data_IF_859179362520
#
_entry.id   IF_859179362520
#
_cell.length_a   1.000
_cell.length_b   1.000
_cell.length_c   1.000
_cell.angle_alpha   90.00
_cell.angle_beta   90.00
_cell.angle_gamma   90.00
#
_symmetry.space_group_name_H-M   'P 1'
#
loop_
_entity.id
_entity.type
_entity.pdbx_description
1 polymer ?
#
# COMPACT_ATOMS: atom_id res chain seq x y z
N UNK A 1 -15.02 1.74 26.69
CA UNK A 1 -14.23 0.56 25.97
C UNK A 1 -14.56 0.79 24.64
N UNK A 2 -13.58 0.92 23.70
CA UNK A 2 -13.68 0.96 21.99
C UNK A 2 -13.85 -0.54 21.61
N UNK A 3 -14.88 -0.86 21.05
CA UNK A 3 -15.29 -2.09 20.98
C UNK A 3 -14.09 -2.62 19.40
N UNK A 4 -14.19 -1.89 18.91
CA UNK A 4 -13.08 -2.12 17.50
C UNK A 4 -11.31 -2.13 17.84
N UNK A 5 -11.19 -1.50 18.80
CA UNK A 5 -9.56 -1.61 19.43
C UNK A 5 -9.70 -3.08 20.46
N UNK A 6 -10.63 -3.39 20.94
CA UNK A 6 -10.45 -4.81 21.81
C UNK A 6 -10.71 -6.04 20.81
N UNK A 7 -11.38 -5.42 19.48
CA UNK A 7 -11.29 -6.47 18.71
C UNK A 7 -10.21 -6.58 17.88
N UNK A 8 -10.03 -5.69 17.79
CA UNK A 8 -8.38 -5.64 16.87
C UNK A 8 -7.17 -6.63 17.74
N UNK A 9 -7.27 -6.03 19.19
CA UNK A 9 -6.04 -6.54 19.92
C UNK A 9 -6.66 -7.87 19.95
N UNK A 10 -7.42 -8.86 19.83
CA UNK A 10 -7.79 -10.08 19.87
C UNK A 10 -7.59 -10.99 19.07
N UNK A 11 -8.60 -10.10 17.72
CA UNK A 11 -7.97 -10.52 16.50
C UNK A 11 -6.09 -10.89 16.36
N UNK A 12 -5.58 -10.01 16.33
CA UNK A 12 -4.53 -9.86 16.11
C UNK A 12 -3.56 -11.40 17.41
N UNK A 13 -4.15 -11.11 18.52
CA UNK A 13 -3.35 -12.28 19.19
C UNK A 13 -3.07 -13.64 18.69
N UNK A 14 -4.94 -13.71 18.59
CA UNK A 14 -5.02 -15.07 17.97
C UNK A 14 -4.16 -15.12 16.68
N UNK A 15 -4.31 -14.18 16.11
CA UNK A 15 -3.66 -14.54 14.44
C UNK A 15 -1.72 -15.33 15.26
N UNK A 16 -1.38 -14.75 16.09
CA UNK A 16 -0.45 -14.93 16.61
C UNK A 16 -0.24 -16.82 17.09
N UNK A 17 -1.45 -17.22 17.30
CA UNK A 17 -1.40 -18.58 18.00
C UNK A 17 -0.94 -19.51 16.42
N UNK A 18 0.26 -20.22 16.98
CA UNK A 18 0.84 -21.07 15.76
C UNK A 18 -0.07 -22.50 15.48
N UNK A 19 -0.93 -23.03 15.83
CA UNK A 19 -1.93 -23.57 15.80
C UNK A 19 -3.32 -22.84 14.72
N UNK A 20 -3.33 -21.95 15.66
CA UNK A 20 -4.41 -21.01 14.59
C UNK A 20 -3.64 -20.59 13.08
N UNK A 21 -2.90 -20.50 13.32
CA UNK A 21 -1.76 -20.19 12.10
C UNK A 21 -1.97 -21.01 11.12
N UNK A 22 -1.31 -22.66 11.63
CA UNK A 22 -1.46 -23.56 10.85
C UNK A 22 -3.04 -24.15 10.13
N UNK A 23 -4.10 -23.54 10.95
CA UNK A 23 -5.23 -24.17 10.09
C UNK A 23 -5.39 -23.51 9.04
N UNK A 24 -5.69 -21.80 9.59
CA UNK A 24 -5.55 -21.00 8.51
C UNK A 24 -5.06 -21.17 7.33
N UNK A 25 -3.51 -21.87 7.37
CA UNK A 25 -2.88 -21.75 6.28
C UNK A 25 -3.20 -22.90 5.38
N UNK A 26 -3.96 -24.04 5.94
CA UNK A 26 -4.66 -25.33 5.24
C UNK A 26 -5.84 -24.91 5.04
N UNK A 27 -6.52 -24.58 5.59
CA UNK A 27 -7.87 -23.91 5.15
C UNK A 27 -8.58 -22.77 4.85
N UNK A 28 -7.77 -21.78 5.45
CA UNK A 28 -8.21 -20.70 4.83
C UNK A 28 -7.44 -20.01 3.52
N UNK A 29 -7.02 -20.46 2.60
CA UNK A 29 -6.11 -20.62 1.31
C UNK A 29 -7.39 -19.64 0.51
N UNK A 30 -8.58 -20.54 0.53
CA UNK A 30 -9.81 -19.76 -0.57
C UNK A 30 -10.53 -18.68 0.26
N UNK A 31 -10.53 -18.40 1.11
CA UNK A 31 -10.55 -17.10 2.11
C UNK A 31 -9.41 -15.84 1.43
N UNK A 32 -8.41 -16.27 1.50
CA UNK A 32 -7.19 -15.74 1.37
C UNK A 32 -6.95 -15.33 0.27
N UNK A 33 -7.54 -16.26 -1.33
CA UNK A 33 -7.25 -15.58 -3.11
C UNK A 33 -7.92 -14.29 -2.88
N UNK A 34 -9.07 -14.16 -1.79
CA UNK A 34 -10.31 -13.24 -2.04
C UNK A 34 -8.92 -11.91 -1.94
N UNK A 35 -8.10 -11.69 -1.01
CA UNK A 35 -7.33 -10.38 -0.64
C UNK A 35 -6.02 -10.94 -1.49
N UNK A 36 -5.58 -11.65 -1.64
CA UNK A 36 -4.06 -12.12 -2.03
C UNK A 36 -4.05 -13.02 -3.53
N UNK A 37 -3.54 -12.46 -4.80
CA UNK A 37 -3.93 -12.68 -6.11
C UNK A 37 -2.94 -14.31 -5.99
N UNK A 38 -1.95 -14.41 -5.03
CA UNK A 38 -1.82 -16.06 -5.40
C UNK A 38 0.06 -16.27 -4.44
N UNK A 39 0.32 -17.49 -4.63
CA UNK A 39 1.65 -17.88 -3.86
C UNK A 39 3.35 -17.40 -4.94
N UNK A 40 2.62 -17.15 -6.45
CA UNK A 40 3.15 -16.93 -7.24
C UNK A 40 3.30 -15.55 -8.71
N UNK A 41 4.20 -15.06 -8.94
CA UNK A 41 4.04 -14.15 -9.73
C UNK A 41 3.49 -14.42 -10.97
N UNK A 42 3.32 -15.48 -11.55
CA UNK A 42 2.28 -15.55 -12.81
C UNK A 42 0.95 -15.35 -12.11
N UNK A 43 0.42 -16.15 -10.89
CA UNK A 43 -0.75 -16.14 -10.15
C UNK A 43 -0.90 -14.51 -9.67
N UNK A 44 -0.18 -13.79 -9.84
CA UNK A 44 -0.34 -12.26 -9.56
C UNK A 44 -0.31 -11.62 -10.64
N UNK A 45 -0.18 -11.86 -12.05
CA UNK A 45 -0.16 -11.41 -13.17
C UNK A 45 -1.73 -11.77 -14.01
N UNK A 46 -1.31 -12.73 -13.80
CA UNK A 46 -3.18 -13.38 -14.22
C UNK A 46 -4.54 -12.35 -13.58
N UNK A 47 -3.65 -12.24 -11.88
CA UNK A 47 -5.05 -10.75 -11.30
C UNK A 47 -5.13 -9.67 -11.83
N UNK A 48 -3.67 -9.50 -12.04
CA UNK A 48 -3.66 -8.01 -12.72
C UNK A 48 -4.27 -7.55 -14.08
N UNK A 49 -4.54 -9.15 -14.59
CA UNK A 49 -5.27 -9.25 -16.66
C UNK A 49 -6.58 -9.42 -16.42
N UNK A 50 -6.79 -9.54 -15.63
CA UNK A 50 -8.39 -9.39 -14.97
C UNK A 50 -8.74 -8.39 -13.97
N UNK A 51 -8.32 -7.06 -13.18
CA UNK A 51 -8.28 -6.19 -12.81
C UNK A 51 -8.32 -5.31 -14.10
N UNK A 52 -7.53 -5.29 -15.25
CA UNK A 52 -7.22 -4.67 -16.29
C UNK A 52 -8.50 -4.87 -17.40
N UNK A 53 -8.74 -5.95 -17.75
CA UNK A 53 -10.44 -6.23 -18.30
C UNK A 53 -11.71 -5.54 -17.99
N UNK A 54 -11.21 -4.95 -16.50
CA UNK A 54 -12.14 -4.58 -15.78
C UNK A 54 -12.26 -2.69 -15.31
N UNK A 55 -11.29 -2.14 -16.29
CA UNK A 55 -10.85 -0.77 -16.44
C UNK A 55 -10.22 -0.29 -15.14
N UNK A 56 -9.56 -1.47 -14.58
CA UNK A 56 -8.88 -1.14 -12.85
C UNK A 56 -7.97 -1.80 -12.80
N UNK A 57 -6.49 -0.42 -12.45
CA UNK A 57 -5.37 -0.91 -13.19
C UNK A 57 -4.50 -1.65 -11.51
N UNK A 58 -3.25 -2.02 -11.90
CA UNK A 58 -3.11 -2.75 -10.41
C UNK A 58 -1.53 -1.96 -9.90
N UNK A 59 -1.15 -2.55 -8.56
CA UNK A 59 -0.02 -2.19 -7.86
C UNK A 59 0.20 -3.76 -7.38
N UNK A 60 1.76 -3.80 -7.96
CA UNK A 60 1.69 -5.15 -7.32
C UNK A 60 2.68 -5.38 -5.83
N UNK A 61 2.86 -6.01 -4.99
CA UNK A 61 3.34 -5.72 -3.52
C UNK A 61 4.11 -7.58 -3.62
N UNK A 62 5.49 -7.74 -3.46
CA UNK A 62 5.41 -9.00 -3.34
C UNK A 62 5.93 -8.86 -1.23
N UNK A 63 4.97 -9.95 -1.21
CA UNK A 63 4.88 -10.47 0.60
C UNK A 63 6.25 -11.02 0.54
N UNK A 64 7.06 -10.52 1.36
CA UNK A 64 8.15 -11.23 2.06
C UNK A 64 8.63 -11.14 3.28
N UNK A 65 9.04 -11.62 4.22
CA UNK A 65 9.02 -11.65 5.42
C UNK A 65 10.40 -11.19 5.72
N UNK A 66 10.25 -10.42 7.40
CA UNK A 66 11.42 -9.56 7.78
C UNK A 66 12.93 -9.86 7.67
N UNK A 67 13.08 -9.12 6.44
CA UNK A 67 14.75 -9.19 6.30
C UNK A 67 15.81 -8.96 7.72
N UNK A 68 16.78 -9.85 7.75
CA UNK A 68 17.35 -9.84 9.27
C UNK A 68 18.95 -9.74 8.52
N UNK A 69 19.47 -10.07 6.88
CA UNK A 69 20.59 -9.72 6.74
C UNK A 69 20.70 -8.96 5.27
N UNK A 70 21.70 -8.89 5.01
CA UNK A 70 22.05 -7.89 3.49
C UNK A 70 22.09 -9.00 2.08
N UNK A 71 22.42 -10.75 2.60
CA UNK A 71 21.79 -11.71 1.66
C UNK A 71 20.58 -11.66 1.41
N UNK A 72 19.40 -11.63 2.75
CA UNK A 72 18.07 -11.74 2.14
C UNK A 72 17.38 -10.10 1.93
N UNK A 73 18.06 -9.04 1.82
CA UNK A 73 17.82 -8.07 1.53
C UNK A 73 17.86 -7.76 0.00
N UNK A 74 19.13 -8.54 -0.32
CA UNK A 74 19.37 -8.59 -1.93
C UNK A 74 19.00 -9.71 -2.97
N UNK A 75 18.75 -10.68 -1.85
CA UNK A 75 17.40 -11.70 -2.34
C UNK A 75 16.04 -11.50 -2.82
N UNK A 76 15.72 -10.14 -2.10
CA UNK A 76 14.41 -9.80 -2.23
C UNK A 76 14.63 -8.83 -3.30
N UNK A 77 15.29 -7.94 -3.42
CA UNK A 77 15.89 -6.95 -4.33
C UNK A 77 15.79 -8.01 -5.64
N UNK A 78 16.23 -8.87 -5.30
CA UNK A 78 16.36 -9.80 -6.89
C UNK A 78 14.87 -10.63 -7.47
N UNK A 79 14.05 -10.57 -6.25
CA UNK A 79 12.80 -11.15 -6.71
C UNK A 79 11.51 -9.61 -7.37
N UNK A 80 12.04 -8.64 -6.83
CA UNK A 80 11.75 -6.94 -7.25
C UNK A 80 11.90 -7.00 -8.65
N UNK A 81 13.05 -7.04 -9.08
CA UNK A 81 13.73 -6.76 -10.36
C UNK A 81 13.28 -8.03 -11.43
N UNK A 82 12.98 -9.07 -10.93
CA UNK A 82 12.60 -9.73 -11.83
C UNK A 82 10.66 -9.47 -12.01
N UNK A 83 10.04 -9.51 -11.26
CA UNK A 83 8.87 -8.75 -11.41
C UNK A 83 8.53 -7.29 -12.09
N UNK A 84 9.77 -6.37 -11.72
CA UNK A 84 9.27 -5.48 -12.85
C UNK A 84 9.84 -5.96 -14.30
N UNK A 85 10.64 -6.63 -14.58
CA UNK A 85 11.19 -7.27 -15.94
C UNK A 85 9.88 -7.88 -16.13
N UNK A 86 9.27 -8.97 -15.23
CA UNK A 86 7.89 -9.39 -15.83
C UNK A 86 6.65 -8.55 -16.18
N UNK A 87 6.92 -7.79 -15.84
CA UNK A 87 5.76 -6.52 -16.18
C UNK A 87 6.25 -6.24 -17.53
N UNK A 88 7.44 -5.46 -17.63
CA UNK A 88 7.84 -5.35 -18.77
C UNK A 88 7.50 -5.27 -20.48
N UNK A 89 6.90 -6.50 -20.44
CA UNK A 89 6.29 -6.68 -21.40
C UNK A 89 4.97 -6.57 -21.94
N UNK A 90 4.34 -5.81 -20.64
CA UNK A 90 2.49 -5.69 -20.75
C UNK A 90 2.41 -4.50 -21.41
N UNK A 91 0.86 -4.34 -21.56
CA UNK A 91 0.42 -3.02 -21.97
C UNK A 91 -0.26 -2.36 -21.26
N UNK A 92 -0.20 -2.69 -20.24
CA UNK A 92 -0.54 -1.29 -18.99
C UNK A 92 0.23 -0.78 -18.26
N UNK A 93 -0.21 -0.09 -17.54
CA UNK A 93 0.37 0.72 -16.82
C UNK A 93 1.36 -0.36 -15.48
N UNK A 94 2.89 -0.22 -15.26
CA UNK A 94 3.65 -0.66 -14.38
C UNK A 94 3.94 -0.10 -13.05
N UNK A 95 3.08 -0.83 -12.09
CA UNK A 95 3.56 0.13 -10.62
C UNK A 95 3.78 -1.51 -9.61
N UNK A 96 4.72 -1.47 -9.10
CA UNK A 96 5.22 -2.20 -7.93
C UNK A 96 5.24 -1.37 -6.68
N UNK A 97 5.09 -1.61 -5.64
CA UNK A 97 4.91 -1.21 -4.41
C UNK A 97 6.15 -2.12 -3.02
N UNK A 98 7.11 -1.78 -2.36
CA UNK A 98 7.92 -2.12 -1.82
C UNK A 98 8.12 -1.37 -0.23
N UNK A 99 8.43 -2.03 0.64
CA UNK A 99 9.01 -1.42 2.11
C UNK A 99 10.75 -1.92 1.76
N UNK A 100 11.11 -0.46 2.69
CA UNK A 100 12.79 -0.27 2.66
C UNK A 100 13.10 -1.03 4.23
N UNK A 101 12.44 -1.80 4.49
CA UNK A 101 12.71 -2.46 5.59
C UNK A 101 13.09 -3.96 5.07
N UNK A 102 12.53 -4.04 4.40
CA UNK A 102 12.77 -5.45 2.91
C UNK A 102 14.02 -5.21 2.26
N UNK A 103 14.53 -4.04 1.78
CA UNK A 103 15.82 -3.30 1.41
C UNK A 103 17.04 -3.71 2.81
N UNK A 104 16.85 -3.99 4.21
CA UNK A 104 17.57 -3.76 4.65
C UNK A 104 18.01 -2.27 5.19
N UNK A 105 16.56 -1.44 5.64
CA UNK A 105 16.77 0.03 5.59
C UNK A 105 17.22 -0.16 7.92
N UNK A 106 16.71 -0.92 8.27
CA UNK A 106 17.11 -1.59 9.12
C UNK A 106 18.30 -1.52 9.54
N UNK A 107 19.04 -2.52 8.69
CA UNK A 107 20.46 -2.74 8.86
C UNK A 107 21.52 -1.27 8.75
N UNK A 108 21.05 -0.83 7.16
CA UNK A 108 22.16 0.30 6.75
C UNK A 108 21.19 1.23 5.35
N UNK A 109 20.51 2.49 6.36
CA UNK A 109 20.58 3.51 5.40
C UNK A 109 20.72 3.69 3.83
N UNK A 110 22.23 3.10 4.09
CA UNK A 110 22.61 3.19 2.24
C UNK A 110 22.94 1.81 1.88
N UNK A 111 22.73 1.05 2.39
CA UNK A 111 22.20 -0.38 2.10
C UNK A 111 21.16 -0.24 1.32
N UNK A 112 20.14 0.38 1.62
CA UNK A 112 18.67 0.33 1.16
C UNK A 112 18.60 1.36 0.35
N UNK A 113 19.52 2.52 0.46
CA UNK A 113 19.47 3.20 -0.51
C UNK A 113 20.48 3.07 -2.10
N UNK A 114 20.88 2.14 -2.10
CA UNK A 114 21.71 1.16 -2.94
C UNK A 114 20.86 0.10 -4.00
N UNK A 115 20.15 -0.56 -3.01
CA UNK A 115 19.22 -1.56 -3.73
C UNK A 115 18.04 -0.66 -4.02
N UNK A 116 17.53 0.13 -3.96
CA UNK A 116 16.52 0.23 -3.94
C UNK A 116 17.07 1.68 -5.68
N UNK A 117 18.05 2.04 -5.46
CA UNK A 117 18.72 2.79 -6.26
C UNK A 117 18.47 1.63 -7.89
N UNK A 118 19.15 0.56 -7.56
CA UNK A 118 19.54 -0.61 -8.60
C UNK A 118 17.98 -1.37 -8.88
N UNK A 119 16.76 -0.81 -8.00
CA UNK A 119 15.81 -1.48 -8.48
C UNK A 119 15.04 -0.12 -9.64
N UNK A 120 15.37 0.96 -8.99
CA UNK A 120 14.56 1.89 -9.71
C UNK A 120 15.14 2.09 -11.26
N UNK A 121 16.83 1.94 -11.61
CA UNK A 121 17.50 1.90 -12.59
C UNK A 121 16.60 0.92 -13.47
N UNK A 122 16.20 -0.20 -13.39
CA UNK A 122 15.69 -1.37 -14.37
C UNK A 122 14.66 -1.37 -14.26
N UNK A 123 13.44 -0.16 -13.28
CA UNK A 123 12.37 0.15 -13.87
C UNK A 123 12.25 0.69 -14.56
N UNK A 124 12.99 1.88 -14.69
CA UNK A 124 12.85 2.78 -15.76
C UNK A 124 13.29 2.28 -17.36
N UNK A 125 13.70 0.96 -17.22
CA UNK A 125 14.05 0.49 -18.90
C UNK A 125 12.70 -0.05 -19.34
N UNK A 126 11.48 -0.03 -18.72
CA UNK A 126 10.39 -0.47 -18.52
C UNK A 126 9.35 0.21 -17.98
N UNK A 127 9.71 1.37 -17.97
CA UNK A 127 8.62 2.49 -17.01
C UNK A 127 8.01 1.90 -16.01
N UNK A 128 8.46 1.53 -14.93
CA UNK A 128 7.21 1.17 -13.97
C UNK A 128 7.62 2.24 -12.67
N UNK A 129 6.92 2.32 -12.34
CA UNK A 129 6.67 3.14 -11.21
C UNK A 129 6.92 2.17 -9.85
N UNK A 130 7.68 3.09 -9.13
CA UNK A 130 8.01 1.91 -7.93
C UNK A 130 7.31 2.61 -6.35
N UNK A 131 6.59 2.68 -5.73
CA UNK A 131 6.13 3.23 -4.70
C UNK A 131 6.92 2.83 -3.24
N UNK A 132 7.40 3.61 -2.64
CA UNK A 132 7.83 3.28 -1.12
C UNK A 132 7.09 3.40 -0.26
N UNK A 133 6.04 2.32 0.00
CA UNK A 133 5.39 2.00 1.40
C UNK A 133 6.18 2.48 2.66
N UNK A 134 4.89 3.02 3.26
CA UNK A 134 5.45 4.10 4.81
C UNK A 134 5.03 2.79 5.93
N UNK A 135 5.92 2.56 6.50
CA UNK A 135 6.30 1.97 7.28
C UNK A 135 5.57 2.36 9.04
N UNK A 136 5.92 2.38 10.09
CA UNK A 136 5.95 2.66 11.46
C UNK A 136 6.35 3.80 11.57
N UNK A 137 6.18 4.62 12.88
CA UNK A 137 6.55 5.60 13.41
C UNK A 137 7.76 5.85 13.27
N UNK A 138 8.70 4.87 13.79
CA UNK A 138 10.18 4.57 13.99
C UNK A 138 10.91 5.03 12.87
N UNK A 139 10.48 4.63 11.77
CA UNK A 139 11.41 4.34 9.96
C UNK A 139 10.94 5.43 9.17
N UNK A 140 10.35 6.53 9.94
CA UNK A 140 9.39 7.59 8.35
C UNK A 140 10.74 8.58 8.42
N UNK A 141 11.41 8.84 9.01
CA UNK A 141 12.83 9.84 9.09
C UNK A 141 13.83 9.15 8.16
N UNK A 142 13.81 7.77 8.39
CA UNK A 142 15.33 7.20 7.13
C UNK A 142 14.02 7.15 5.98
N UNK A 143 12.89 6.60 5.99
CA UNK A 143 12.43 6.22 5.03
C UNK A 143 12.26 8.03 3.66
N UNK A 144 11.95 9.31 4.21
CA UNK A 144 12.14 9.96 3.70
C UNK A 144 13.42 10.71 3.67
N UNK A 145 14.22 10.15 4.36
CA UNK A 145 15.51 10.19 3.88
C UNK A 145 16.18 9.78 2.56
N UNK A 146 15.93 8.48 2.39
CA UNK A 146 15.82 8.06 1.18
C UNK A 146 15.52 8.11 0.26
N UNK A 147 14.31 8.42 0.17
CA UNK A 147 13.42 9.20 -0.83
C UNK A 147 14.17 10.41 -1.44
N UNK A 148 14.41 11.46 -0.20
CA UNK A 148 15.08 12.62 -0.63
C UNK A 148 16.40 12.10 -1.95
N UNK A 149 16.85 11.27 -1.05
CA UNK A 149 18.56 10.81 -2.19
C UNK A 149 18.13 10.23 -3.03
N UNK A 150 16.74 9.41 -3.46
CA UNK A 150 16.51 8.82 -4.57
C UNK A 150 16.30 10.08 -5.94
N UNK A 151 15.64 11.23 -5.27
CA UNK A 151 15.27 12.19 -5.97
C UNK A 151 16.26 13.25 -6.05
N UNK A 152 17.24 13.29 -5.84
CA UNK A 152 18.41 14.36 -5.82
C UNK A 152 19.41 13.39 -6.98
N UNK A 153 19.37 12.19 -6.95
CA UNK A 153 19.90 10.72 -8.04
C UNK A 153 19.41 10.98 -9.14
N UNK A 154 18.48 11.67 -9.09
CA UNK A 154 17.72 11.99 -10.35
C UNK A 154 16.29 11.33 -10.79
N UNK A 155 16.11 10.00 -9.64
CA UNK A 155 14.83 9.19 -9.60
C UNK A 155 13.54 9.72 -9.68
N UNK A 156 12.97 9.81 -10.86
CA UNK A 156 11.32 10.34 -11.08
C UNK A 156 10.41 9.46 -11.19
N UNK A 157 10.74 8.03 -11.12
CA UNK A 157 9.91 6.99 -11.57
C UNK A 157 9.18 6.29 -9.89
N UNK A 158 9.35 6.82 -8.89
CA UNK A 158 9.12 7.04 -7.94
C UNK A 158 8.24 7.63 -6.36
N UNK A 159 7.70 7.44 -5.46
CA UNK A 159 7.32 8.57 -4.79
C UNK A 159 7.02 7.92 -3.68
N UNK A 160 6.53 8.27 -2.49
CA UNK A 160 6.18 7.61 -0.66
C UNK A 160 5.11 7.96 -0.47
N UNK A 161 4.66 7.18 0.59
CA UNK A 161 3.31 7.56 0.91
C UNK A 161 3.18 8.60 2.37
N UNK A 162 2.17 9.03 2.64
CA UNK A 162 2.50 10.00 3.71
C UNK A 162 0.71 9.33 4.25
N UNK A 163 0.93 9.38 5.85
CA UNK A 163 -0.29 8.53 6.92
C UNK A 163 -1.10 9.62 8.09
N UNK A 164 -2.38 10.21 7.64
CA UNK A 164 -2.83 11.25 8.37
C UNK A 164 -3.08 10.92 9.93
N UNK A 165 -2.59 10.01 10.07
CA UNK A 165 -3.05 9.63 11.65
C UNK A 165 -1.60 10.26 12.62
N UNK A 166 -0.47 10.16 11.43
CA UNK A 166 0.51 11.12 12.25
C UNK A 166 0.62 12.59 12.55
N UNK A 167 1.06 13.12 13.98
CA UNK A 167 0.79 14.63 13.87
C UNK A 167 2.38 15.07 12.97
N UNK A 168 2.80 14.28 12.76
CA UNK A 168 4.02 14.81 12.16
C UNK A 168 3.79 15.23 10.39
N UNK A 169 2.77 14.67 9.91
CA UNK A 169 2.42 14.64 8.19
C UNK A 169 2.33 15.90 7.96
N UNK A 170 1.60 16.44 7.99
CA UNK A 170 1.63 18.04 7.69
C UNK A 170 3.03 18.67 7.52
N UNK A 171 3.57 18.20 8.07
CA UNK A 171 4.98 18.87 8.07
C UNK A 171 6.13 18.48 7.23
N UNK A 172 5.82 17.03 6.99
CA UNK A 172 6.46 16.41 6.66
C UNK A 172 5.70 16.34 5.18
N UNK A 173 4.47 16.58 4.25
CA UNK A 173 4.28 16.83 3.22
C UNK A 173 4.71 18.33 2.72
N UNK A 174 4.51 19.59 3.34
CA UNK A 174 5.20 20.51 3.28
C UNK A 174 6.83 20.84 2.91
N UNK A 175 7.72 19.69 4.18
CA UNK A 175 9.05 19.87 3.45
C UNK A 175 9.59 18.82 2.16
N UNK A 176 8.06 18.15 1.56
CA UNK A 176 8.31 17.21 0.48
C UNK A 176 8.04 18.25 -1.16
N UNK A 177 7.21 19.22 -0.54
CA UNK A 177 6.60 19.98 -1.93
C UNK A 177 7.68 20.66 -2.32
N UNK A 178 8.52 20.92 -2.41
CA UNK A 178 9.95 21.75 -3.17
C UNK A 178 10.17 20.34 -4.49
N UNK A 179 10.23 18.81 -3.99
CA UNK A 179 10.92 17.49 -5.03
C UNK A 179 9.37 17.74 -5.65
N UNK A 180 8.17 18.01 -5.51
CA UNK A 180 7.31 17.62 -6.00
C UNK A 180 6.92 16.51 -6.13
N UNK A 181 6.70 15.36 -5.00
CA UNK A 181 6.51 13.95 -5.14
C UNK A 181 5.28 13.28 -5.34
N UNK A 182 5.22 12.85 -6.48
CA UNK A 182 4.16 11.72 -6.73
C UNK A 182 3.62 11.11 -4.74
N UNK A 183 2.32 11.67 -4.25
CA UNK A 183 2.14 11.01 -3.22
C UNK A 183 1.14 10.27 -2.89
N UNK A 184 1.20 8.88 -2.10
CA UNK A 184 -0.19 8.44 -1.52
C UNK A 184 -0.50 8.60 -0.41
N UNK A 185 -1.60 9.11 0.12
CA UNK A 185 -2.07 9.55 0.98
C UNK A 185 -2.84 8.51 2.03
N UNK A 186 -2.38 7.79 3.00
CA UNK A 186 -3.41 6.98 3.87
C UNK A 186 -4.10 7.14 5.04
N UNK A 187 -4.52 6.29 5.86
CA UNK A 187 -4.75 6.62 7.52
C UNK A 187 -3.81 6.43 7.92
N UNK A 188 -3.60 4.97 7.91
CA UNK A 188 -2.21 4.61 9.11
C UNK A 188 -2.69 2.77 9.07
N UNK A 189 -1.86 2.36 9.31
CA UNK A 189 -1.66 0.59 9.12
C UNK A 189 -1.49 0.59 10.86
N UNK A 190 -0.34 1.05 10.88
CA UNK A 190 0.34 0.53 12.63
C UNK A 190 -0.39 1.06 13.67
N UNK A 191 0.03 0.21 14.91
CA UNK A 191 -0.67 0.51 16.26
C UNK A 191 0.63 1.86 16.84
N UNK A 192 0.38 2.87 16.41
CA UNK A 192 1.15 3.68 17.18
C UNK A 192 0.14 4.53 18.30
N UNK A 193 1.04 4.61 19.52
CA UNK A 193 1.10 5.38 20.74
C UNK A 193 0.34 6.98 20.15
N UNK A 194 -0.34 7.26 21.37
CA UNK A 194 -1.29 8.87 21.12
C UNK A 194 -0.31 9.92 21.32
N UNK A 195 0.86 9.79 21.65
CA UNK A 195 2.46 10.99 21.81
C UNK A 195 2.76 10.84 19.95
N UNK A 196 2.61 10.25 19.29
CA UNK A 196 2.90 10.30 17.80
C UNK A 196 1.83 10.48 16.67
N UNK A 197 0.26 9.60 17.51
CA UNK A 197 -0.25 9.27 16.74
C UNK A 197 -1.70 10.20 17.07
N UNK A 198 -3.08 10.23 16.27
CA UNK A 198 -3.96 10.79 16.55
C UNK A 198 -5.19 9.48 16.41
N UNK A 199 -5.57 8.88 17.45
CA UNK A 199 -6.33 8.36 18.18
C UNK A 199 -8.12 8.24 17.70
N UNK A 200 -8.73 9.87 17.87
CA UNK A 200 -10.10 9.93 17.51
C UNK A 200 -10.27 9.85 15.84
N UNK A 201 -10.38 8.70 15.47
CA UNK A 201 -11.03 8.55 14.36
C UNK A 201 -11.81 9.48 13.05
N UNK A 202 -12.13 10.59 13.79
CA UNK A 202 -12.75 11.69 13.55
C UNK A 202 -11.54 13.34 12.69
N UNK A 203 -10.71 13.04 13.94
CA UNK A 203 -9.33 13.63 14.10
C UNK A 203 -8.23 12.95 12.58
N UNK A 204 -8.18 11.86 12.48
CA UNK A 204 -7.41 11.06 11.15
C UNK A 204 -7.94 11.07 9.97
N UNK A 205 -9.46 11.29 9.94
CA UNK A 205 -10.50 11.55 8.78
C UNK A 205 -10.08 13.03 8.15
N UNK A 206 -10.41 13.63 9.15
CA UNK A 206 -10.34 15.16 8.91
C UNK A 206 -8.80 15.41 8.46
N UNK A 207 -7.50 15.19 8.97
CA UNK A 207 -6.21 15.27 8.34
C UNK A 207 -6.24 14.46 7.24
N UNK A 208 -6.84 13.28 6.71
CA UNK A 208 -6.79 13.00 5.59
C UNK A 208 -7.14 14.12 4.67
N UNK A 209 -8.43 14.06 4.76
CA UNK A 209 -8.63 15.18 3.48
C UNK A 209 -7.56 16.58 3.56
N UNK A 210 -7.60 17.04 5.20
CA UNK A 210 -6.35 18.49 4.89
C UNK A 210 -5.18 17.72 3.73
N UNK A 211 -4.63 16.85 3.79
CA UNK A 211 -3.45 16.36 3.51
C UNK A 211 -3.85 16.10 2.41
N UNK A 212 -5.10 15.34 1.28
CA UNK A 212 -5.25 15.51 0.20
C UNK A 212 -6.11 16.29 -0.60
N UNK A 213 -6.01 17.37 0.00
CA UNK A 213 -6.30 18.96 -0.10
C UNK A 213 -5.15 19.62 -0.45
N UNK A 214 -4.44 19.81 0.46
CA UNK A 214 -3.00 20.76 0.50
C UNK A 214 -2.27 19.83 -0.78
N UNK A 215 -2.26 18.94 -0.79
CA UNK A 215 -1.16 17.76 -1.98
C UNK A 215 -1.48 18.24 -3.37
N UNK A 216 -2.73 18.31 -3.25
CA UNK A 216 -3.38 18.49 -5.04
C UNK A 216 -3.23 20.43 -5.41
N UNK A 217 -3.90 21.16 -4.19
CA UNK A 217 -3.42 22.23 -4.44
C UNK A 217 -2.10 22.91 -4.37
N UNK A 218 -1.30 22.37 -4.02
CA UNK A 218 0.84 22.34 -4.64
C UNK A 218 0.75 21.94 -5.81
N UNK A 219 -0.12 21.41 -6.24
CA UNK A 219 0.03 20.97 -8.05
C UNK A 219 0.80 19.14 -7.87
N UNK A 220 0.61 18.65 -6.83
CA UNK A 220 0.96 17.07 -6.41
C UNK A 220 0.22 16.01 -7.42
N UNK A 221 1.06 15.19 -7.85
CA UNK A 221 -0.31 13.88 -8.44
C UNK A 221 -0.47 12.92 -6.92
N UNK A 222 -1.14 12.68 -6.88
CA UNK A 222 -2.10 12.48 -5.44
C UNK A 222 -2.54 10.95 -5.55
N UNK A 223 -2.39 10.20 -5.28
CA UNK A 223 -3.07 9.03 -4.93
C UNK A 223 -3.87 8.62 -3.73
N UNK A 224 -5.36 8.56 -3.64
CA UNK A 224 -6.46 8.92 -2.64
C UNK A 224 -6.50 7.34 -2.66
N UNK A 225 -5.32 6.52 -1.04
CA UNK A 225 -5.63 5.15 -0.85
C UNK A 225 -6.34 5.40 0.12
N UNK A 226 -7.70 4.79 0.00
CA UNK A 226 -8.62 4.63 0.98
C UNK A 226 -10.14 4.21 0.33
N UNK A 227 -10.80 3.68 1.34
CA UNK A 227 -11.73 2.27 1.33
C UNK A 227 -13.16 3.32 1.61
N UNK A 228 -13.13 4.47 2.38
CA UNK A 228 -13.65 5.68 2.85
C UNK A 228 -14.64 6.17 1.99
N UNK A 229 -16.41 5.54 1.85
CA UNK A 229 -17.10 6.13 1.13
C UNK A 229 -17.25 7.59 1.18
N UNK A 230 -17.40 8.34 2.13
CA UNK A 230 -17.26 9.59 2.72
C UNK A 230 -16.27 10.69 2.36
N UNK A 231 -14.97 9.69 2.53
CA UNK A 231 -13.96 10.43 1.72
C UNK A 231 -13.97 10.70 0.29
N UNK A 232 -14.12 9.05 -0.06
CA UNK A 232 -13.87 9.50 -1.34
C UNK A 232 -15.15 10.23 -2.30
N UNK A 233 -16.04 10.40 -2.00
CA UNK A 233 -17.37 11.27 -2.17
C UNK A 233 -16.91 12.74 -1.81
N UNK A 234 -16.34 13.36 -0.97
CA UNK A 234 -15.95 14.21 -0.66
C UNK A 234 -15.07 14.77 -1.59
N UNK A 235 -13.88 13.86 -1.82
CA UNK A 235 -13.13 14.10 -2.68
C UNK A 235 -13.54 14.00 -4.03
N UNK A 236 -14.18 13.42 -4.75
CA UNK A 236 -15.21 13.79 -6.11
C UNK A 236 -15.63 15.03 -6.47
N UNK A 237 -16.64 15.07 -4.94
CA UNK A 237 -17.10 16.48 -5.13
C UNK A 237 -16.32 17.99 -4.73
N UNK A 238 -15.28 18.10 -4.31
CA UNK A 238 -14.47 19.05 -4.03
C UNK A 238 -12.99 19.09 -5.44
N UNK A 239 -13.34 17.56 -6.08
CA UNK A 239 -12.21 18.04 -7.15
C UNK A 239 -13.03 18.33 -8.34
N UNK A 240 -13.59 18.27 -8.00
CA UNK A 240 -14.64 18.93 -9.43
C UNK A 240 -15.09 20.40 -9.07
N UNK A 241 -15.55 20.85 -7.77
CA UNK A 241 -15.47 22.12 -7.40
C UNK A 241 -14.48 23.28 -7.77
N UNK A 242 -13.21 22.07 -7.37
CA UNK A 242 -11.68 23.04 -7.75
C UNK A 242 -11.47 23.23 -9.35
N UNK A 243 -12.17 22.26 -10.00
CA UNK A 243 -11.41 22.05 -11.48
C UNK A 243 -10.64 21.31 -11.12
N UNK A 244 -10.27 20.43 -10.63
CA UNK A 244 -8.80 19.71 -10.69
C UNK A 244 -8.89 18.55 -11.46
N UNK A 245 -8.49 18.14 -12.43
CA UNK A 245 -8.39 17.47 -13.65
C UNK A 245 -8.52 15.79 -12.75
N UNK A 246 -9.12 14.94 -13.43
CA UNK A 246 -8.70 13.36 -13.19
C UNK A 246 -7.57 12.65 -13.29
N UNK A 247 -6.87 13.46 -14.20
CA UNK A 247 -5.77 12.92 -14.52
C UNK A 247 -4.71 13.41 -13.30
N UNK A 248 -4.65 14.18 -12.48
CA UNK A 248 -3.96 14.60 -11.01
C UNK A 248 -4.24 14.22 -10.00
N UNK A 249 -4.78 12.75 -9.69
CA UNK A 249 -5.16 12.06 -8.79
C UNK A 249 -5.74 11.05 -9.33
N UNK A 250 -5.56 9.82 -8.26
CA UNK A 250 -6.27 8.76 -8.74
C UNK A 250 -6.94 7.78 -7.40
N UNK A 251 -7.89 6.77 -7.24
CA UNK A 251 -8.23 6.37 -5.80
C UNK A 251 -7.71 5.13 -5.91
N UNK A 252 -7.06 4.77 -4.76
CA UNK A 252 -6.22 3.50 -4.44
C UNK A 252 -6.86 2.36 -3.38
N UNK A 253 -7.59 1.27 -3.98
CA UNK A 253 -8.36 0.54 -2.87
C UNK A 253 -7.66 -0.99 -2.56
N UNK A 254 -7.66 -1.47 -1.69
CA UNK A 254 -6.97 -3.16 -1.62
C UNK A 254 -7.33 -4.03 -2.58
N UNK A 255 -6.62 -4.85 -3.23
CA UNK A 255 -7.77 -6.32 -3.83
C UNK A 255 -8.59 -6.86 -2.72
N UNK A 256 -9.14 -7.17 -3.40
CA UNK A 256 -10.52 -7.96 -2.76
C UNK A 256 -11.52 -7.50 -2.16
N UNK A 257 -11.40 -5.76 -1.71
CA UNK A 257 -12.36 -4.77 -0.74
C UNK A 257 -12.79 -3.71 -1.98
N UNK A 258 -14.16 -3.45 -1.58
CA UNK A 258 -15.06 -3.01 -2.39
C UNK A 258 -14.37 -3.36 -3.96
N UNK A 259 -14.84 -3.84 -4.19
CA UNK A 259 -15.04 -4.67 -5.85
C UNK A 259 -15.67 -3.17 -6.68
N UNK A 260 -17.17 -3.63 -6.42
CA UNK A 260 -18.19 -3.06 -6.85
C UNK A 260 -17.89 -1.40 -7.28
N UNK A 261 -17.37 -1.09 -6.02
CA UNK A 261 -16.86 0.49 -5.72
C UNK A 261 -15.29 0.90 -6.59
N UNK A 262 -14.20 -0.05 -6.83
CA UNK A 262 -13.45 0.20 -7.66
C UNK A 262 -13.55 0.30 -9.41
N UNK A 263 -14.73 -0.81 -9.97
CA UNK A 263 -15.39 -0.63 -11.09
C UNK A 263 -16.31 0.49 -11.08
N UNK A 264 -17.05 0.88 -10.44
CA UNK A 264 -17.97 2.23 -10.28
C UNK A 264 -17.01 3.31 -10.90
N UNK A 265 -15.86 3.56 -10.11
CA UNK A 265 -15.27 5.01 -10.62
C UNK A 265 -14.33 4.58 -11.46
N UNK A 266 -14.03 3.43 -11.73
CA UNK A 266 -13.10 3.35 -13.27
C UNK A 266 -14.27 3.73 -14.36
N UNK A 267 -15.46 3.12 -13.90
CA UNK A 267 -16.52 3.65 -15.23
C UNK A 267 -16.98 5.00 -15.30
N UNK A 268 -16.73 5.71 -14.01
CA UNK A 268 -17.01 7.12 -13.52
C UNK A 268 -15.49 7.61 -14.52
N UNK A 269 -15.01 7.34 -14.94
CA UNK A 269 -13.30 7.63 -15.73
C UNK A 269 -12.44 8.46 -15.08
N UNK A 270 -12.21 7.65 -13.42
CA UNK A 270 -11.39 7.82 -12.55
C UNK A 270 -10.41 6.92 -12.93
N UNK A 271 -8.84 7.41 -12.57
CA UNK A 271 -7.82 6.29 -12.27
C UNK A 271 -8.05 5.39 -10.99
N UNK A 272 -8.35 4.48 -10.86
CA UNK A 272 -8.50 3.51 -10.18
C UNK A 272 -7.45 2.51 -10.25
N UNK A 273 -6.27 1.96 -9.03
CA UNK A 273 -5.92 0.85 -8.86
C UNK A 273 -6.07 -0.19 -7.42
N UNK A 274 -5.75 -1.44 -8.18
CA UNK A 274 -6.28 -2.43 -6.78
C UNK A 274 -4.76 -2.59 -6.41
N UNK A 275 -4.44 -2.47 -4.96
CA UNK A 275 -3.22 -3.11 -4.20
C UNK A 275 -3.15 -4.18 -4.42
N UNK A 276 -2.26 -5.60 -4.89
CA UNK A 276 -2.23 -6.73 -4.79
C UNK A 276 -1.46 -7.17 -4.92
N UNK A 277 -1.46 -7.30 -3.35
CA UNK A 277 -0.65 -8.79 -2.86
C UNK A 277 -0.46 -9.94 -3.51
N UNK A 278 1.19 -10.25 -3.67
CA UNK A 278 0.74 -11.77 -3.81
C UNK A 278 2.05 -12.27 -2.81
N UNK A 279 2.99 -13.32 -2.74
CA UNK A 279 3.74 -14.75 -2.44
C UNK A 279 3.32 -15.63 -1.40
N UNK A 280 4.28 -16.14 -1.00
CA UNK A 280 3.83 -16.76 0.01
C UNK A 280 3.92 -16.59 1.48
N UNK A 281 4.55 -15.49 1.89
CA UNK A 281 4.09 -14.78 3.08
C UNK A 281 2.85 -14.41 3.28
N UNK A 282 2.05 -14.78 3.19
CA UNK A 282 0.57 -13.94 2.92
C UNK A 282 -0.41 -13.99 3.98
N UNK A 283 0.08 -14.67 5.41
CA UNK A 283 -0.90 -14.74 6.60
C UNK A 283 -0.34 -13.83 7.38
N UNK A 284 0.52 -12.85 7.80
CA UNK A 284 0.85 -11.70 8.22
C UNK A 284 -0.15 -11.17 8.04
N UNK A 285 -0.42 -10.60 6.06
CA UNK A 285 -0.96 -9.61 5.29
C UNK A 285 -2.66 -9.83 6.16
N UNK A 286 -2.79 -11.16 5.49
CA UNK A 286 -4.35 -11.35 6.28
C UNK A 286 -4.60 -11.42 7.14
N UNK A 287 -4.00 -11.64 8.79
CA UNK A 287 -4.05 -11.36 9.69
C UNK A 287 -4.72 -10.06 9.80
N UNK A 288 -4.00 -8.69 9.34
CA UNK A 288 -4.26 -7.55 9.53
C UNK A 288 -5.52 -7.10 9.00
N UNK A 289 -6.50 -7.59 7.29
CA UNK A 289 -7.15 -7.77 6.38
C UNK A 289 -8.31 -8.10 7.70
N UNK A 290 -8.16 -8.92 8.24
CA UNK A 290 -9.35 -9.58 9.12
C UNK A 290 -9.40 -8.45 10.76
N UNK A 291 -8.60 -8.09 11.42
CA UNK A 291 -8.32 -7.52 12.56
C UNK A 291 -9.03 -5.71 12.15
N UNK A 292 -9.40 -5.08 10.58
CA UNK A 292 -9.69 -4.15 10.39
C UNK A 292 -10.96 -4.21 10.04
N UNK A 293 -11.61 -5.20 10.11
CA UNK A 293 -13.32 -5.43 9.70
C UNK A 293 -13.64 -6.60 10.27
N UNK A 294 -14.88 -6.13 11.77
CA UNK A 294 -15.45 -7.59 11.87
C UNK A 294 -15.93 -8.92 11.49
N UNK A 295 -16.45 -8.08 10.35
CA UNK A 295 -17.18 -8.95 8.98
C UNK A 295 -16.18 -9.80 8.29
N UNK A 296 -15.05 -9.35 8.15
CA UNK A 296 -14.15 -10.06 7.63
C UNK A 296 -13.95 -11.31 8.10
N UNK A 297 -14.46 -11.37 9.51
CA UNK A 297 -14.39 -12.80 10.99
C UNK A 297 -15.46 -13.71 10.50
N UNK A 298 -16.34 -13.36 10.42
CA UNK A 298 -17.50 -13.94 9.51
C UNK A 298 -17.14 -14.77 8.23
N UNK A 299 -16.36 -14.17 7.05
CA UNK A 299 -16.02 -15.16 6.38
C UNK A 299 -14.94 -16.02 6.08
N UNK A 300 -13.98 -15.71 7.17
CA UNK A 300 -12.86 -16.47 7.97
C UNK A 300 -13.23 -17.58 7.96
N UNK A 301 -14.54 -17.42 9.25
CA UNK A 301 -15.07 -18.43 9.72
C UNK A 301 -15.86 -19.76 9.26
N UNK A 302 -16.72 -19.04 8.03
CA UNK A 302 -17.14 -20.21 7.11
C UNK A 302 -16.21 -20.61 6.14
N UNK A 303 -15.02 -20.01 5.66
CA UNK A 303 -14.05 -21.14 4.81
C UNK A 303 -13.49 -21.57 5.40
N UNK A 304 -13.38 -21.88 6.95
CA UNK A 304 -12.41 -22.73 8.27
C UNK A 304 -13.57 -24.22 7.83
N UNK A 305 -15.10 -24.07 7.79
CA UNK A 305 -16.03 -24.91 7.68
C UNK A 305 -16.63 -25.60 6.65
N UNK A 306 -15.88 -24.66 5.49
CA UNK A 306 -16.25 -25.49 3.89
C UNK A 306 -14.76 -25.92 3.39
N UNK A 307 -13.70 -25.70 4.06
CA UNK A 307 -12.39 -26.80 3.92
C UNK A 307 -12.00 -27.51 4.27
#
# INVERSE_FOLDING_TARGET
MDLNQSYRSFVLAIAQNETFKRLVMTRGKNFARRFVAGDTLEQALTAVEALEQSGVHAILDLLGEMVTSEEQSRGFQAEIIRLIQALGARPYPRYVALKLTQLGLDLSEDLAFSLMTEILAEARKVDCFVRIDMEDSPRVDATLRVYRRLREAGFDNTGVVLQSYLKRTERDLEELLPLKPAVRIVKGAYKEPAEVAFQDKRIIDSQYLLLVKKALEHGLYTAIATHDPHIIEEMKRWTAEKGIGKERFEFQLLYGVRRDEQKKLAAEGYTVRAYVPYGTDWYPYLSRRIAERPENLIFVARSLVQG
#
